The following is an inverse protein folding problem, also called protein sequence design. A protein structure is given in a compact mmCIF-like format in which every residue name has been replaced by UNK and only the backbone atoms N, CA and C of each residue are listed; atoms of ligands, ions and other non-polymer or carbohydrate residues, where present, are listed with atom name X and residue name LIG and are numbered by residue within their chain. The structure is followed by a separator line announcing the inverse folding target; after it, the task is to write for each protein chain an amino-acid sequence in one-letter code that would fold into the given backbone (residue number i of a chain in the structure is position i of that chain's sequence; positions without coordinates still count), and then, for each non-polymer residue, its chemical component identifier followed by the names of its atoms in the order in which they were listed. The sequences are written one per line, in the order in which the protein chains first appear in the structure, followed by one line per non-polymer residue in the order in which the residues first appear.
data_IF_948255909573
#
_entry.id   IF_948255909573
#
_cell.length_a   1.000
_cell.length_b   1.000
_cell.length_c   1.000
_cell.angle_alpha   90.00
_cell.angle_beta   90.00
_cell.angle_gamma   90.00
#
_symmetry.space_group_name_H-M   'P 1'
#
loop_
_entity.id
_entity.type
_entity.pdbx_description
1 polymer ?
#
# COMPACT_ATOMS: atom_id res chain seq x y z
N UNK A 1 17.74 19.88 3.18
CA UNK A 1 19.25 19.19 4.15
C UNK A 1 18.89 17.88 4.22
N UNK A 2 17.89 17.43 4.86
CA UNK A 2 17.92 15.67 5.32
C UNK A 2 17.26 14.93 3.58
N UNK A 3 16.94 15.37 2.65
CA UNK A 3 16.58 14.65 1.82
C UNK A 3 17.94 14.81 0.96
N UNK A 4 18.90 15.44 1.34
CA UNK A 4 20.41 15.21 0.79
C UNK A 4 21.19 14.50 1.50
N UNK A 5 21.28 13.99 2.47
CA UNK A 5 21.90 13.49 3.90
C UNK A 5 20.97 11.95 3.60
N UNK A 6 19.50 11.84 3.31
CA UNK A 6 19.55 10.36 2.44
C UNK A 6 19.44 9.84 1.02
N UNK A 7 20.02 10.90 0.21
CA UNK A 7 20.62 10.69 -1.12
C UNK A 7 21.88 10.37 -1.44
N UNK A 8 22.65 11.12 -0.64
CA UNK A 8 24.00 10.86 0.21
C UNK A 8 24.20 9.42 0.66
N UNK A 9 23.90 8.92 1.64
CA UNK A 9 23.50 7.59 2.00
C UNK A 9 23.33 6.92 1.27
N UNK A 10 22.28 6.70 0.72
CA UNK A 10 21.52 5.68 -0.36
C UNK A 10 22.97 5.77 -1.61
N UNK A 11 23.45 6.92 -2.36
CA UNK A 11 24.48 6.86 -3.47
C UNK A 11 25.84 6.21 -2.92
N UNK A 12 25.92 5.70 -1.32
CA UNK A 12 27.10 5.25 -1.40
C UNK A 12 26.96 3.53 -1.04
N UNK A 13 25.70 2.76 -1.65
CA UNK A 13 25.23 1.80 -1.50
C UNK A 13 25.16 1.38 -3.16
N UNK A 14 24.98 2.13 -4.24
CA UNK A 14 24.99 2.01 -5.61
C UNK A 14 26.25 1.10 -5.87
N UNK A 15 27.26 1.17 -5.44
CA UNK A 15 28.61 0.26 -6.01
C UNK A 15 28.39 -1.27 -5.93
N UNK A 16 27.49 -1.37 -4.90
CA UNK A 16 26.76 -2.80 -4.57
C UNK A 16 25.63 -2.94 -4.90
N UNK A 17 24.68 -2.35 -5.56
CA UNK A 17 23.56 -2.38 -6.57
C UNK A 17 24.03 -2.49 -8.20
N UNK A 18 22.63 -2.49 -8.75
CA UNK A 18 22.32 -1.37 -10.07
C UNK A 18 22.60 -0.16 -10.12
N UNK A 19 23.31 0.66 -11.11
CA UNK A 19 23.31 1.76 -11.60
C UNK A 19 21.85 2.36 -10.92
N UNK A 20 22.02 3.85 -10.03
CA UNK A 20 20.83 4.60 -9.93
C UNK A 20 21.53 6.28 -9.86
N UNK A 21 20.67 7.04 -10.60
CA UNK A 21 21.10 8.65 -10.04
C UNK A 21 20.17 8.84 -8.56
N UNK A 22 20.57 9.14 -7.65
CA UNK A 22 20.17 9.32 -6.88
C UNK A 22 20.15 10.74 -6.29
N UNK A 23 19.11 11.71 -5.86
CA UNK A 23 18.91 13.18 -5.61
C UNK A 23 18.68 13.31 -4.79
N UNK A 24 18.26 14.65 -4.04
CA UNK A 24 17.70 15.21 -3.11
C UNK A 24 16.76 16.41 -4.24
N UNK A 25 15.29 16.07 -4.99
CA UNK A 25 14.65 16.93 -6.17
C UNK A 25 13.68 17.77 -5.63
N UNK A 26 13.57 18.51 -6.92
CA UNK A 26 12.15 19.49 -6.57
C UNK A 26 10.79 18.78 -7.33
N UNK A 27 9.71 19.37 -7.63
CA UNK A 27 8.51 18.95 -8.08
C UNK A 27 8.62 19.24 -9.74
N UNK A 28 9.44 20.33 -9.93
CA UNK A 28 9.77 20.23 -11.33
C UNK A 28 10.75 19.13 -12.06
N UNK A 29 10.96 18.07 -11.15
CA UNK A 29 11.77 16.93 -11.50
C UNK A 29 10.90 15.79 -12.10
N UNK A 30 9.56 16.14 -11.93
CA UNK A 30 8.70 14.81 -12.16
C UNK A 30 8.20 15.04 -13.48
N UNK A 31 8.39 15.86 -14.02
CA UNK A 31 8.09 16.62 -15.65
C UNK A 31 8.31 14.90 -16.64
N UNK A 32 9.02 14.29 -16.63
CA UNK A 32 9.32 13.09 -17.14
C UNK A 32 9.44 11.78 -15.96
N UNK A 33 8.81 12.20 -14.68
CA UNK A 33 8.50 10.48 -13.91
C UNK A 33 7.44 9.47 -14.71
N UNK A 34 7.95 8.39 -14.59
CA UNK A 34 6.88 7.01 -14.60
C UNK A 34 6.12 7.17 -14.01
N UNK A 35 6.71 7.31 -12.30
CA UNK A 35 5.86 7.00 -11.35
C UNK A 35 6.37 8.15 -10.64
N UNK A 36 5.18 8.78 -9.56
CA UNK A 36 5.38 8.98 -8.31
C UNK A 36 4.93 8.84 -7.52
N UNK A 37 5.87 8.45 -6.36
CA UNK A 37 5.33 7.47 -4.80
C UNK A 37 4.96 8.94 -4.04
N UNK A 38 3.67 9.14 -3.51
CA UNK A 38 3.31 10.04 -2.29
C UNK A 38 3.18 9.11 -0.90
N UNK A 39 4.62 9.53 0.03
CA UNK A 39 4.68 8.65 1.33
C UNK A 39 4.24 9.64 2.70
N UNK A 40 4.14 11.14 2.15
CA UNK A 40 3.64 12.28 2.93
C UNK A 40 2.68 12.62 3.52
N UNK A 41 2.47 12.50 4.84
CA UNK A 41 1.56 12.40 5.25
C UNK A 41 1.76 13.12 6.68
N UNK A 42 0.62 13.52 7.90
CA UNK A 42 0.88 13.65 9.07
C UNK A 42 0.22 12.65 9.87
N UNK A 43 0.74 12.28 11.00
CA UNK A 43 0.17 11.06 11.91
C UNK A 43 -1.09 12.43 12.75
N UNK A 44 -2.10 11.35 13.19
CA UNK A 44 -2.67 11.65 14.30
C UNK A 44 -2.57 12.04 15.54
N UNK A 45 -2.69 13.44 15.67
CA UNK A 45 -2.68 13.79 17.15
C UNK A 45 -3.76 13.22 18.35
N UNK A 46 -3.02 13.37 19.21
CA UNK A 46 -3.80 13.20 20.73
C UNK A 46 -4.94 13.90 20.96
N UNK A 47 -6.47 12.97 20.65
CA UNK A 47 -7.10 14.17 20.74
C UNK A 47 -7.63 15.11 19.20
N UNK A 48 -7.38 14.59 18.22
CA UNK A 48 -7.95 14.69 16.97
C UNK A 48 -8.78 13.83 16.30
N UNK A 49 -9.59 14.11 15.88
CA UNK A 49 -11.02 13.39 15.45
C UNK A 49 -10.13 12.80 13.84
N UNK A 50 -10.70 11.60 13.95
CA UNK A 50 -10.32 11.33 12.20
C UNK A 50 -10.51 11.78 11.23
N UNK A 51 -11.79 12.65 11.22
CA UNK A 51 -12.02 13.74 9.80
C UNK A 51 -11.07 14.87 10.17
N UNK A 52 -10.43 15.01 11.59
CA UNK A 52 -9.63 16.47 11.19
C UNK A 52 -8.78 15.89 11.10
N UNK A 53 -8.21 14.82 10.82
CA UNK A 53 -6.64 14.00 10.32
C UNK A 53 -6.94 13.91 9.05
N UNK A 54 -7.94 13.71 8.53
CA UNK A 54 -8.35 13.43 7.08
C UNK A 54 -8.40 14.76 5.93
N UNK A 55 -9.08 15.58 6.66
CA UNK A 55 -8.80 17.42 5.96
C UNK A 55 -7.38 17.67 5.87
N UNK A 56 -6.91 17.63 7.57
CA UNK A 56 -5.34 17.83 7.32
C UNK A 56 -3.95 17.45 6.08
N UNK A 57 -4.58 16.18 5.92
CA UNK A 57 -3.86 15.37 5.09
C UNK A 57 -4.08 15.54 3.49
N UNK A 58 -5.86 15.97 2.99
CA UNK A 58 -6.11 16.32 2.40
C UNK A 58 -5.59 17.66 1.77
N UNK A 59 -5.17 18.69 2.77
CA UNK A 59 -4.59 19.25 2.39
C UNK A 59 -3.34 19.64 1.41
N UNK A 60 -2.62 18.65 2.77
CA UNK A 60 -0.93 18.13 2.16
C UNK A 60 -0.88 17.80 0.98
N UNK A 61 -1.43 16.53 0.87
CA UNK A 61 -2.03 15.88 -0.90
C UNK A 61 -2.10 16.68 -1.81
N UNK A 62 -3.15 17.77 -1.86
CA UNK A 62 -3.58 18.66 -2.75
C UNK A 62 -2.45 19.56 -3.19
N UNK A 63 -1.59 20.42 -2.13
CA UNK A 63 -0.75 21.00 -2.61
C UNK A 63 0.63 20.32 -3.22
N UNK A 64 1.03 18.67 -2.77
CA UNK A 64 1.50 17.69 -3.46
C UNK A 64 1.07 17.48 -4.82
N UNK A 65 -0.04 17.17 -5.33
CA UNK A 65 -0.52 17.02 -6.61
C UNK A 65 -0.32 17.82 -7.32
N UNK A 66 -0.69 19.40 -7.11
CA UNK A 66 -0.80 20.23 -7.36
C UNK A 66 0.73 20.61 -7.95
N UNK A 67 1.35 20.40 -7.70
CA UNK A 67 3.08 21.17 -8.10
C UNK A 67 3.71 19.77 -8.66
N UNK A 68 2.79 18.47 -8.51
CA UNK A 68 3.58 17.50 -9.19
C UNK A 68 2.87 17.34 -10.51
N UNK A 69 1.48 18.10 -10.74
CA UNK A 69 0.55 18.15 -11.87
C UNK A 69 0.94 19.47 -12.97
N UNK A 70 1.58 20.28 -12.28
CA UNK A 70 2.49 21.38 -12.65
C UNK A 70 3.49 21.49 -13.54
N UNK A 71 4.26 20.46 -12.97
CA UNK A 71 5.87 20.19 -13.58
C UNK A 71 5.51 19.66 -15.31
N UNK A 72 4.18 19.27 -15.57
CA UNK A 72 3.31 18.32 -16.72
C UNK A 72 3.92 16.74 -16.70
N UNK A 73 3.83 16.43 -15.48
CA UNK A 73 3.80 14.96 -15.11
C UNK A 73 2.28 14.06 -15.56
N UNK A 74 2.64 12.92 -16.45
CA UNK A 74 1.71 12.46 -17.31
C UNK A 74 2.02 10.42 -16.57
N UNK A 75 2.33 10.69 -15.85
CA UNK A 75 2.72 9.10 -15.22
C UNK A 75 1.61 8.62 -14.20
N UNK A 76 2.13 7.74 -13.45
CA UNK A 76 1.01 7.36 -12.48
C UNK A 76 1.97 7.44 -10.83
N UNK A 77 0.52 7.59 -9.84
CA UNK A 77 0.42 7.79 -9.02
C UNK A 77 0.08 6.53 -7.80
N UNK A 78 1.22 6.25 -7.10
CA UNK A 78 1.24 5.24 -5.99
C UNK A 78 1.37 6.23 -4.66
N UNK A 79 0.28 5.79 -4.06
CA UNK A 79 -0.27 6.92 -2.78
C UNK A 79 -0.19 5.70 -1.51
N UNK A 80 0.59 6.39 -0.63
CA UNK A 80 1.05 5.25 0.78
C UNK A 80 0.38 6.29 1.90
N UNK A 81 0.20 7.29 1.99
CA UNK A 81 0.02 8.21 2.63
C UNK A 81 -1.49 8.01 3.59
N UNK A 82 -1.23 7.82 4.73
CA UNK A 82 -2.73 7.33 5.71
C UNK A 82 -3.62 8.63 6.05
N UNK A 83 -5.00 8.22 5.38
CA UNK A 83 -5.94 6.92 4.96
C UNK A 83 -5.77 7.14 3.78
N UNK A 84 -4.95 5.73 3.47
CA UNK A 84 -4.77 5.61 1.71
C UNK A 84 -5.87 5.47 1.09
N UNK A 85 -7.18 5.09 1.28
CA UNK A 85 -8.00 4.84 0.24
C UNK A 85 -8.67 6.24 0.01
N UNK A 86 -8.73 7.02 0.99
CA UNK A 86 -9.26 8.37 0.82
C UNK A 86 -8.47 9.48 0.38
N UNK A 87 -6.89 9.00 0.24
CA UNK A 87 -5.71 10.35 -0.27
C UNK A 87 -5.59 9.82 -1.86
N UNK A 88 -5.80 8.55 -1.50
CA UNK A 88 -5.93 8.06 -3.67
C UNK A 88 -7.17 8.31 -3.87
N UNK A 89 -8.55 8.37 -3.42
CA UNK A 89 -9.49 9.09 -4.25
C UNK A 89 -8.84 10.72 -4.40
N UNK A 90 -8.69 11.40 -3.04
CA UNK A 90 -8.04 12.76 -3.71
C UNK A 90 -6.83 13.03 -4.35
N UNK A 91 -6.53 12.44 -4.82
CA UNK A 91 -5.31 12.10 -5.68
C UNK A 91 -5.91 11.96 -7.09
N UNK A 92 -6.78 11.41 -6.75
CA UNK A 92 -7.54 10.90 -8.34
C UNK A 92 -8.30 12.27 -8.55
N UNK A 93 -8.79 12.88 -7.72
CA UNK A 93 -9.63 14.48 -8.22
C UNK A 93 -9.17 15.30 -8.07
N UNK A 94 -7.68 15.41 -7.67
CA UNK A 94 -6.88 16.53 -7.69
C UNK A 94 -6.21 16.32 -9.14
N UNK A 95 -5.56 15.57 -9.22
CA UNK A 95 -4.86 15.09 -10.28
C UNK A 95 -5.25 15.53 -12.27
N UNK A 96 -6.86 15.23 -11.83
CA UNK A 96 -7.74 14.73 -13.41
C UNK A 96 -7.10 13.73 -13.97
N UNK A 97 -6.28 12.83 -13.77
CA UNK A 97 -5.53 11.86 -14.46
C UNK A 97 -6.48 10.53 -14.50
N UNK A 98 -6.36 9.49 -15.76
CA UNK A 98 -7.69 8.31 -15.37
C UNK A 98 -7.18 7.27 -14.08
N UNK A 99 -8.38 7.23 -13.61
CA UNK A 99 -8.81 6.74 -12.56
C UNK A 99 -7.67 5.15 -12.69
N UNK A 100 -7.36 4.31 -13.31
CA UNK A 100 -6.35 3.19 -13.42
C UNK A 100 -4.87 4.20 -13.30
N UNK A 101 -4.70 5.49 -13.34
CA UNK A 101 -3.19 5.84 -13.52
C UNK A 101 -3.21 6.63 -11.91
N UNK A 102 -3.65 6.31 -10.93
CA UNK A 102 -4.08 6.62 -9.45
C UNK A 102 -4.16 5.42 -8.81
N UNK A 103 -3.02 4.75 -7.80
CA UNK A 103 -3.11 3.73 -7.04
C UNK A 103 -2.80 4.17 -5.77
N UNK A 104 -3.56 3.25 -4.65
CA UNK A 104 -3.08 3.11 -3.73
C UNK A 104 -2.27 1.91 -2.95
N UNK A 105 -1.52 2.10 -2.21
CA UNK A 105 -0.98 0.45 -1.87
C UNK A 105 -2.09 0.02 -0.75
N UNK A 106 -2.74 0.41 -0.49
CA UNK A 106 -4.52 -0.09 -0.10
C UNK A 106 -3.99 -1.47 0.92
N UNK A 107 -4.78 -2.66 1.09
CA UNK A 107 -4.55 -3.72 1.92
C UNK A 107 -2.95 -4.34 1.19
N UNK A 108 -2.31 -4.05 0.61
CA UNK A 108 -0.52 -5.11 0.17
C UNK A 108 -0.20 -5.19 1.25
N UNK A 109 0.46 -4.67 1.96
CA UNK A 109 1.03 -5.05 3.18
C UNK A 109 0.04 -5.83 4.53
N UNK A 110 -1.28 -5.65 4.40
CA UNK A 110 -1.86 -6.62 5.44
C UNK A 110 -2.30 -7.87 4.81
N UNK A 111 -2.12 -7.68 3.47
CA UNK A 111 -2.04 -9.16 2.58
C UNK A 111 -0.86 -10.11 3.06
N UNK A 112 0.12 -9.23 3.08
CA UNK A 112 1.79 -9.44 2.68
C UNK A 112 1.73 -10.39 4.41
N UNK A 113 1.42 -9.10 5.35
CA UNK A 113 1.29 -10.20 6.64
C UNK A 113 0.63 -11.37 7.25
N UNK A 114 -0.66 -11.13 6.36
CA UNK A 114 -1.88 -11.88 6.33
C UNK A 114 -1.23 -13.67 5.92
N UNK A 115 -0.46 -13.27 5.06
CA UNK A 115 -0.09 -14.41 4.28
C UNK A 115 1.76 -15.05 5.17
N UNK A 116 2.30 -14.18 6.12
CA UNK A 116 3.27 -14.46 6.93
C UNK A 116 2.43 -15.25 7.71
N UNK A 117 1.47 -14.44 8.54
CA UNK A 117 0.68 -15.25 10.08
C UNK A 117 0.30 -16.78 9.74
N UNK A 118 -0.05 -16.91 8.46
CA UNK A 118 -0.43 -18.20 8.41
C UNK A 118 0.48 -19.50 7.82
N UNK A 119 1.55 -18.99 7.55
CA UNK A 119 2.72 -19.43 6.61
C UNK A 119 3.70 -19.90 8.43
N UNK A 120 3.58 -18.87 9.20
CA UNK A 120 3.76 -19.33 10.19
C UNK A 120 3.34 -20.27 11.39
N UNK A 121 2.06 -19.90 10.99
CA UNK A 121 1.27 -20.70 11.92
C UNK A 121 1.50 -22.29 11.38
N UNK A 122 1.10 -22.53 10.29
CA UNK A 122 1.70 -24.07 9.34
C UNK A 122 2.69 -24.26 9.18
N UNK A 123 4.12 -23.95 9.73
CA UNK A 123 5.44 -24.04 9.67
C UNK A 123 5.92 -24.03 7.47
N UNK A 124 4.98 -23.24 6.74
CA UNK A 124 5.32 -23.13 5.13
C UNK A 124 6.11 -21.81 4.94
N UNK A 125 6.56 -22.02 3.56
CA UNK A 125 6.95 -20.21 2.74
C UNK A 125 6.06 -19.29 2.77
N UNK A 126 5.54 -18.26 3.10
CA UNK A 126 4.43 -17.37 2.88
C UNK A 126 4.09 -17.16 1.59
N UNK A 127 5.01 -17.71 0.62
CA UNK A 127 5.01 -17.33 -1.01
C UNK A 127 3.99 -18.45 -1.78
N UNK A 128 4.47 -19.72 -0.86
CA UNK A 128 3.11 -21.10 -1.06
C UNK A 128 1.52 -20.40 -0.51
N UNK A 129 1.57 -19.25 0.46
CA UNK A 129 0.39 -19.08 0.97
C UNK A 129 -0.34 -18.06 0.21
N UNK A 130 -2.30 -18.18 -0.45
CA UNK A 130 -2.55 -17.58 -1.38
C UNK A 130 -3.76 -16.72 -0.77
N UNK A 131 -4.08 -15.80 -0.44
CA UNK A 131 -4.89 -15.09 0.16
C UNK A 131 -5.12 -13.27 0.23
N UNK A 132 -5.99 -12.69 0.86
CA UNK A 132 -6.15 -11.64 0.66
C UNK A 132 -6.77 -10.88 1.54
N UNK A 133 -6.10 -10.09 2.55
CA UNK A 133 -6.61 -8.46 3.38
C UNK A 133 -7.40 -7.78 1.95
N UNK A 134 -8.56 -7.32 1.91
CA UNK A 134 -9.45 -6.76 1.02
C UNK A 134 -10.47 -5.72 2.17
N UNK A 135 -11.26 -4.31 1.05
CA UNK A 135 -11.96 -3.78 2.17
C UNK A 135 -11.05 -2.31 2.43
N UNK A 136 -11.52 -1.19 3.47
CA UNK A 136 -10.61 -0.09 3.72
C UNK A 136 -9.62 -0.48 4.60
N UNK A 137 -8.46 0.07 3.89
CA UNK A 137 -7.01 -0.28 5.02
C UNK A 137 -7.13 -0.06 6.72
N UNK A 138 -7.24 -0.95 7.30
CA UNK A 138 -7.55 -0.42 8.66
C UNK A 138 -8.12 -1.23 9.29
N UNK A 139 -9.30 -0.64 10.76
CA UNK A 139 -9.65 -1.29 11.54
C UNK A 139 -10.96 -2.18 10.89
N UNK A 140 -11.37 -1.90 9.52
CA UNK A 140 -12.77 -2.64 9.08
C UNK A 140 -12.46 -3.23 7.56
N UNK A 141 -11.21 -3.54 7.71
CA UNK A 141 -10.36 -4.35 6.61
C UNK A 141 -10.83 -5.91 6.76
N UNK A 142 -11.05 -6.81 6.02
CA UNK A 142 -11.43 -8.28 6.22
C UNK A 142 -10.71 -9.42 5.69
N UNK A 143 -10.21 -10.58 6.18
CA UNK A 143 -9.45 -11.36 5.58
C UNK A 143 -10.87 -12.30 4.45
N UNK A 144 -10.20 -12.46 2.73
CA UNK A 144 -10.99 -13.45 2.28
C UNK A 144 -10.76 -14.91 2.21
N UNK A 145 -11.49 -15.36 3.27
CA UNK A 145 -10.75 -17.02 3.88
C UNK A 145 -11.66 -18.03 2.80
N UNK A 146 -12.18 -17.68 2.10
CA UNK A 146 -13.09 -18.35 1.20
C UNK A 146 -12.38 -18.67 0.08
N UNK A 147 -11.54 -17.66 -0.22
CA UNK A 147 -10.40 -18.09 -1.31
C UNK A 147 -9.22 -17.78 -0.80
N UNK A 148 -8.76 -18.27 0.35
CA UNK A 148 -7.52 -18.06 0.68
C UNK A 148 -7.05 -19.85 0.45
N UNK A 149 -5.90 -19.93 0.07
CA UNK A 149 -5.31 -21.31 -0.12
C UNK A 149 -3.93 -21.44 0.38
N UNK A 150 -3.31 -23.03 0.74
CA UNK A 150 -2.14 -22.79 0.53
C UNK A 150 -1.74 -23.82 0.17
N UNK A 151 -0.52 -24.13 -0.96
CA UNK A 151 -0.32 -25.08 -2.11
C UNK A 151 -1.40 -25.50 -2.86
N UNK A 152 -2.16 -24.32 -2.99
CA UNK A 152 -3.49 -24.93 -3.94
C UNK A 152 -4.58 -25.79 -3.15
N UNK A 153 -4.43 -26.02 -1.89
CA UNK A 153 -5.39 -26.26 -1.18
C UNK A 153 -6.17 -25.46 -0.35
N UNK A 154 -7.62 -25.12 -0.42
CA UNK A 154 -7.91 -24.40 0.68
C UNK A 154 -8.20 -24.50 1.55
N UNK A 155 -7.95 -23.06 2.73
CA UNK A 155 -7.17 -23.31 3.91
C UNK A 155 -8.26 -24.09 5.21
N UNK A 156 -9.56 -24.34 4.72
CA UNK A 156 -10.19 -25.15 5.86
C UNK A 156 -9.86 -26.46 5.47
N UNK A 157 -9.11 -27.15 4.69
CA UNK A 157 -8.37 -28.24 4.63
C UNK A 157 -7.17 -28.61 5.17
N UNK A 158 -6.37 -27.38 6.07
CA UNK A 158 -5.34 -27.60 6.46
C UNK A 158 -5.98 -26.82 8.01
N UNK A 159 -6.74 -26.23 8.50
CA UNK A 159 -7.63 -25.74 9.99
C UNK A 159 -8.75 -25.87 9.55
N UNK A 160 -8.90 -26.90 10.59
CA UNK A 160 -9.94 -27.84 10.75
C UNK A 160 -11.20 -26.67 11.47
N UNK A 161 -12.58 -26.70 11.25
CA UNK A 161 -14.04 -25.91 11.57
C UNK A 161 -13.64 -26.13 13.46
N UNK A 162 -13.08 -27.17 14.00
CA UNK A 162 -13.06 -26.83 15.55
C UNK A 162 -11.52 -26.00 15.87
N UNK A 163 -10.55 -25.50 14.98
CA UNK A 163 -9.82 -24.81 14.89
C UNK A 163 -10.08 -23.25 14.52
N UNK A 164 -11.13 -23.24 14.12
CA UNK A 164 -12.01 -21.33 13.83
C UNK A 164 -10.99 -20.31 14.73
N UNK A 165 -10.88 -20.77 15.84
CA UNK A 165 -10.49 -19.63 16.78
C UNK A 165 -9.04 -19.20 16.20
N UNK A 166 -8.61 -20.41 15.68
CA UNK A 166 -7.20 -19.59 14.91
C UNK A 166 -7.22 -19.00 14.00
N UNK A 167 -8.08 -18.85 12.79
CA UNK A 167 -8.39 -17.76 11.56
C UNK A 167 -8.73 -16.87 12.35
N UNK A 168 -9.59 -16.59 14.26
CA UNK A 168 -10.27 -15.22 14.07
C UNK A 168 -8.22 -14.81 14.60
N UNK A 169 -7.98 -15.77 15.61
CA UNK A 169 -6.51 -15.41 16.20
C UNK A 169 -5.03 -14.92 15.07
N UNK A 170 -5.46 -16.00 13.87
CA UNK A 170 -4.46 -14.92 13.31
C UNK A 170 -4.64 -13.77 12.50
N UNK A 171 -6.43 -13.47 12.23
CA UNK A 171 -6.78 -12.28 11.37
C UNK A 171 -6.72 -10.94 12.32
N UNK A 172 -6.52 -10.86 13.80
CA UNK A 172 -6.76 -9.88 14.85
C UNK A 172 -5.39 -10.19 14.94
N UNK A 173 -4.51 -10.73 14.73
CA UNK A 173 -2.47 -10.35 14.81
C UNK A 173 -2.54 -9.54 14.02
N UNK A 174 -2.88 -9.64 12.39
CA UNK A 174 -2.65 -9.21 11.14
C UNK A 174 -3.20 -7.58 11.42
N UNK A 175 -4.58 -7.19 11.57
CA UNK A 175 -4.94 -5.99 11.65
C UNK A 175 -4.05 -5.13 13.04
N UNK A 176 -3.69 -5.89 14.07
CA UNK A 176 -3.19 -5.38 15.09
C UNK A 176 -1.90 -5.19 15.28
N UNK A 177 -1.24 -5.82 14.16
CA UNK A 177 0.40 -5.89 13.58
C UNK A 177 0.77 -4.43 13.62
N UNK A 178 0.33 -3.66 13.28
CA UNK A 178 0.82 -2.52 12.89
C UNK A 178 1.06 -1.16 13.88
N UNK A 179 0.07 -1.55 15.19
CA UNK A 179 -0.21 -1.35 16.65
C UNK A 179 1.10 -1.34 17.30
N UNK A 180 1.22 -2.91 17.30
CA UNK A 180 2.28 -3.29 18.02
C UNK A 180 3.36 -3.30 17.76
N UNK A 181 3.68 -3.49 16.14
CA UNK A 181 5.20 -2.62 15.81
C UNK A 181 5.54 -1.35 16.59
N UNK A 182 4.60 -0.18 16.14
CA UNK A 182 4.67 1.05 16.58
C UNK A 182 5.00 1.52 18.29
N UNK A 183 4.02 0.67 18.88
CA UNK A 183 4.67 0.24 20.02
C UNK A 183 6.04 0.12 20.49
N UNK A 184 5.94 -1.08 19.32
CA UNK A 184 7.61 -1.30 19.75
C UNK A 184 9.16 -0.54 19.38
N UNK A 185 8.69 -0.27 18.21
CA UNK A 185 10.18 0.45 17.68
C UNK A 185 9.74 2.12 17.10
N UNK A 186 8.72 2.86 17.37
CA UNK A 186 8.09 3.68 17.29
C UNK A 186 7.18 4.32 15.88
N UNK A 187 7.31 3.09 14.99
CA UNK A 187 6.98 3.32 13.56
C UNK A 187 7.48 2.37 12.49
N UNK A 188 6.46 2.01 11.58
CA UNK A 188 6.91 0.44 10.87
C UNK A 188 6.88 1.65 9.32
N UNK A 189 8.00 1.01 8.87
CA UNK A 189 8.53 1.29 7.07
C UNK A 189 9.17 0.22 6.69
N UNK A 190 9.40 -0.92 6.55
CA UNK A 190 10.34 -2.33 6.38
C UNK A 190 8.90 -2.78 5.82
N UNK A 191 8.20 -3.11 6.05
CA UNK A 191 6.72 -3.73 5.24
C UNK A 191 6.35 -2.86 4.54
N UNK A 192 6.31 -1.53 4.56
CA UNK A 192 5.50 -1.30 3.41
C UNK A 192 6.20 -0.54 2.24
N UNK A 193 7.75 -0.49 2.95
CA UNK A 193 8.64 -0.09 1.71
C UNK A 193 8.55 -1.26 0.71
N UNK A 194 8.88 -2.47 1.65
CA UNK A 194 8.88 -3.70 0.16
C UNK A 194 7.57 -3.60 -0.38
N UNK A 195 6.28 -3.38 0.44
CA UNK A 195 4.96 -3.74 -0.46
C UNK A 195 5.34 -2.47 -1.58
N UNK A 196 5.52 -1.46 -1.40
CA UNK A 196 5.82 -0.34 -2.39
C UNK A 196 6.62 -0.49 -3.58
N UNK A 197 8.05 -1.38 -3.03
CA UNK A 197 8.98 -1.66 -4.03
C UNK A 197 8.43 -2.94 -5.43
N UNK A 198 7.50 -3.64 -4.68
CA UNK A 198 7.07 -4.95 -5.45
C UNK A 198 5.86 -4.23 -6.26
N UNK A 199 4.89 -3.35 -6.10
CA UNK A 199 3.94 -2.60 -6.56
C UNK A 199 5.22 -1.67 -8.03
N UNK A 200 5.57 -0.67 -7.61
CA UNK A 200 6.67 0.14 -8.59
C UNK A 200 7.10 -1.07 -9.65
N UNK A 201 8.32 -2.04 -9.05
CA UNK A 201 8.23 -3.22 -10.16
C UNK A 201 7.12 -3.96 -10.85
N UNK A 202 5.87 -3.73 -10.64
CA UNK A 202 4.51 -4.86 -11.13
C UNK A 202 4.62 -3.57 -12.59
N UNK A 203 4.71 -2.10 -11.83
CA UNK A 203 4.31 -1.32 -13.03
C UNK A 203 5.02 -1.16 -14.27
N UNK A 204 6.63 -0.84 -13.78
CA UNK A 204 7.52 -0.72 -13.84
C UNK A 204 8.00 -1.60 -15.31
N UNK A 205 8.25 -3.26 -14.52
CA UNK A 205 8.16 -3.91 -15.84
C UNK A 205 6.90 -4.61 -16.54
N UNK A 206 6.17 -3.95 -16.77
CA UNK A 206 4.41 -4.38 -17.18
C UNK A 206 3.87 -5.99 -16.72
N UNK A 207 4.15 -6.03 -15.40
CA UNK A 207 4.15 -7.59 -15.31
C UNK A 207 2.53 -8.34 -15.66
N UNK A 208 1.55 -7.18 -15.56
CA UNK A 208 0.28 -7.75 -14.96
C UNK A 208 0.03 -8.39 -13.90
N UNK A 209 0.75 -7.78 -13.02
CA UNK A 209 0.54 -8.86 -11.64
C UNK A 209 -0.64 -8.24 -10.91
N UNK A 210 -1.03 -9.35 -10.57
CA UNK A 210 -2.51 -9.35 -9.65
C UNK A 210 -2.19 -8.84 -7.98
N UNK A 211 -2.22 -7.58 -7.92
CA UNK A 211 -2.04 -7.26 -6.25
C UNK A 211 -2.80 -6.71 -5.54
N UNK A 212 -3.27 -6.88 -3.91
CA UNK A 212 -4.62 -5.82 -3.69
C UNK A 212 -3.80 -4.54 -3.54
N UNK A 213 -4.45 -3.59 -3.96
CA UNK A 213 -4.65 -2.45 -4.19
C UNK A 213 -5.77 -1.47 -3.66
N UNK A 214 -5.49 0.01 -3.57
CA UNK A 214 -6.52 0.81 -3.42
C UNK A 214 -6.77 1.01 -5.29
N UNK A 215 -7.76 1.04 -5.21
CA UNK A 215 -8.36 1.16 -6.74
C UNK A 215 -9.55 1.30 -7.25
N UNK A 216 -10.56 2.19 -7.99
CA UNK A 216 -11.57 2.77 -7.91
C UNK A 216 -12.25 0.89 -8.35
N UNK A 217 -13.68 1.37 -7.67
CA UNK A 217 -14.61 0.57 -7.73
C UNK A 217 -15.96 1.50 -8.95
N UNK A 218 -16.23 0.84 -9.80
CA UNK A 218 -17.16 0.95 -10.98
C UNK A 218 -18.15 0.00 -10.98
N UNK A 219 -19.62 -0.22 -10.18
CA UNK A 219 -20.27 -1.05 -10.14
C UNK A 219 -19.64 -2.55 -9.60
N UNK A 220 -18.02 -2.44 -9.26
CA UNK A 220 -17.89 -3.94 -9.03
C UNK A 220 -18.02 -4.15 -7.16
N UNK A 221 -18.48 -5.03 -6.88
CA UNK A 221 -19.26 -5.53 -6.06
C UNK A 221 -20.36 -4.73 -5.33
N UNK A 222 -21.22 -4.46 -6.51
CA UNK A 222 -22.09 -3.36 -6.34
C UNK A 222 -22.05 -2.19 -5.75
N UNK A 223 -20.77 -1.48 -5.50
CA UNK A 223 -20.07 -0.46 -4.99
C UNK A 223 -19.47 0.39 -6.16
N UNK A 224 -19.93 1.78 -5.92
CA UNK A 224 -19.52 3.02 -6.91
C UNK A 224 -18.76 4.74 -6.72
N UNK A 225 -18.02 4.72 -7.20
CA UNK A 225 -17.24 6.21 -6.73
C UNK A 225 -16.56 5.83 -5.33
N UNK A 226 -15.47 4.76 -5.22
CA UNK A 226 -14.19 4.66 -3.99
C UNK A 226 -12.94 4.46 -4.48
N UNK A 227 -12.44 4.54 -3.70
CA UNK A 227 -11.47 3.57 -3.84
C UNK A 227 -11.42 2.67 -2.86
N UNK A 228 -10.86 1.90 -2.91
CA UNK A 228 -11.17 0.76 -1.29
C UNK A 228 -9.94 -0.51 -1.97
N UNK A 229 -9.44 -1.24 -0.66
CA UNK A 229 -8.43 -2.66 -1.04
C UNK A 229 -9.22 -3.95 -1.87
N UNK A 230 -9.26 -3.76 -3.05
CA UNK A 230 -9.37 -4.95 -3.93
C UNK A 230 -8.10 -5.51 -4.52
N UNK A 231 -8.24 -6.81 -5.20
CA UNK A 231 -7.06 -7.33 -5.73
C UNK A 231 -7.10 -6.82 -7.65
N UNK A 232 -6.45 -6.18 -8.00
CA UNK A 232 -6.23 -5.65 -9.37
C UNK A 232 -4.90 -6.15 -10.27
N UNK A 233 -4.77 -6.01 -11.65
CA UNK A 233 -4.18 -6.59 -12.37
C UNK A 233 -3.37 -5.10 -12.19
N UNK A 234 -1.87 -4.95 -12.53
CA UNK A 234 -1.30 -3.84 -12.44
C UNK A 234 0.04 -3.83 -13.71
N UNK A 235 -0.34 -2.55 -14.30
CA UNK A 235 1.08 -2.78 -15.32
C UNK A 235 1.55 -1.48 -15.71
N UNK A 236 2.18 -1.08 -16.91
CA UNK A 236 2.48 0.23 -17.65
C UNK A 236 1.03 1.13 -18.17
#
# INVERSE_FOLDING_TARGET
DRTIGDAMDLSHAVPFSTPKKIYSANYSDCHDADLVVVTAGTAQKPGETRLDLVNRNIKIMKGIVDEVMASGFDGIFLIASNPVDILTYATWKFSGLPKERVIGSGTSLDTARFRMSIADYLKVDARNVHGYILGEHGDTEFPAWSHTTVGGLPITEWISEDEQGAMDTIFVSVRDAAYEIINKKGATFYGVAAALARITKAILNNENAILPLSVYLDGHYGMNDIYIGAPAVVNR
#
